data_IF_088913763824
#
_entry.id   IF_088913763824
#
_cell.length_a   1.000
_cell.length_b   1.000
_cell.length_c   1.000
_cell.angle_alpha   90.00
_cell.angle_beta   90.00
_cell.angle_gamma   90.00
#
_symmetry.space_group_name_H-M   'P 1'
#
loop_
_entity.id
_entity.type
_entity.pdbx_description
1 polymer ?
#
# COMPACT_ATOMS: atom_id res chain seq x y z
N UNK A 1 -11.57 14.96 -27.41
CA UNK A 1 -13.07 15.80 -27.49
C UNK A 1 -14.52 14.95 -27.58
N UNK A 2 -15.28 15.63 -26.78
CA UNK A 2 -16.19 15.02 -26.45
C UNK A 2 -17.31 14.72 -27.58
N UNK A 3 -17.40 13.44 -28.28
CA UNK A 3 -18.14 13.07 -29.29
C UNK A 3 -19.88 13.73 -29.64
N UNK A 4 -20.24 14.63 -28.72
CA UNK A 4 -21.38 14.98 -28.24
C UNK A 4 -21.96 16.83 -28.25
N UNK A 5 -22.57 16.94 -29.69
CA UNK A 5 -23.17 17.91 -30.02
C UNK A 5 -23.41 18.91 -28.79
N UNK A 6 -24.74 18.64 -28.50
CA UNK A 6 -25.36 18.83 -26.82
C UNK A 6 -25.18 18.22 -26.03
N UNK A 7 -26.49 18.57 -24.95
CA UNK A 7 -26.37 17.54 -23.94
C UNK A 7 -27.90 16.26 -23.74
N UNK A 8 -28.86 16.80 -24.92
CA UNK A 8 -29.49 16.11 -25.04
C UNK A 8 -28.79 14.62 -26.01
N UNK A 9 -27.89 14.66 -26.89
CA UNK A 9 -27.46 13.97 -27.88
C UNK A 9 -26.17 12.94 -26.41
N UNK A 10 -26.05 13.60 -25.39
CA UNK A 10 -24.90 12.86 -24.56
C UNK A 10 -26.05 12.04 -23.68
N UNK A 11 -27.36 12.52 -23.59
CA UNK A 11 -28.21 11.82 -22.50
C UNK A 11 -28.99 10.78 -23.40
N UNK A 12 -29.39 11.12 -24.34
CA UNK A 12 -29.96 10.18 -25.60
C UNK A 12 -28.80 8.64 -25.46
N UNK A 13 -27.24 9.42 -26.18
CA UNK A 13 -26.17 8.05 -26.15
C UNK A 13 -25.96 7.41 -24.78
N UNK A 14 -26.20 8.09 -23.59
CA UNK A 14 -25.94 7.02 -22.20
C UNK A 14 -26.94 6.24 -21.84
N UNK A 15 -28.67 6.92 -22.32
CA UNK A 15 -29.39 6.10 -22.06
C UNK A 15 -30.12 6.61 -20.65
N UNK A 16 -29.61 8.05 -20.30
CA UNK A 16 -30.20 8.25 -18.80
C UNK A 16 -29.59 9.90 -19.25
N UNK A 17 -30.42 10.85 -18.14
CA UNK A 17 -29.91 12.12 -17.76
C UNK A 17 -28.48 12.05 -17.54
N UNK A 18 -27.91 13.05 -17.59
CA UNK A 18 -26.52 13.45 -17.11
C UNK A 18 -26.92 14.13 -15.70
N UNK A 19 -25.92 13.51 -15.05
CA UNK A 19 -25.33 14.12 -13.06
C UNK A 19 -25.26 15.37 -13.54
N UNK A 20 -25.11 16.01 -12.50
CA UNK A 20 -25.02 17.24 -12.33
C UNK A 20 -23.53 17.40 -12.74
N UNK A 21 -22.69 16.60 -11.65
CA UNK A 21 -20.68 16.54 -12.84
C UNK A 21 -20.80 16.51 -13.57
N UNK A 22 -21.30 15.52 -14.54
CA UNK A 22 -21.45 15.08 -15.70
C UNK A 22 -21.82 16.10 -16.31
N UNK A 23 -22.77 17.27 -16.17
CA UNK A 23 -23.14 18.34 -16.87
C UNK A 23 -22.58 19.98 -16.73
N UNK A 24 -21.85 19.88 -16.07
CA UNK A 24 -20.88 20.69 -15.37
C UNK A 24 -19.41 20.54 -16.56
N UNK A 25 -19.11 19.12 -16.33
CA UNK A 25 -18.32 18.79 -17.15
C UNK A 25 -18.15 18.80 -18.59
N UNK A 26 -19.52 18.67 -18.74
CA UNK A 26 -19.67 18.79 -20.60
C UNK A 26 -19.54 19.92 -20.46
N UNK A 27 -20.01 21.07 -20.20
CA UNK A 27 -20.47 22.44 -20.55
C UNK A 27 -18.35 22.70 -20.09
N UNK A 28 -18.11 22.22 -19.31
CA UNK A 28 -16.16 22.62 -19.34
C UNK A 28 -15.67 22.03 -20.51
N UNK A 29 -16.18 20.95 -20.82
CA UNK A 29 -14.96 20.35 -21.35
C UNK A 29 -15.52 20.08 -23.06
N UNK A 30 -16.84 20.72 -23.67
CA UNK A 30 -17.09 20.17 -25.21
C UNK A 30 -16.54 20.97 -26.13
N UNK A 31 -16.44 22.18 -25.78
CA UNK A 31 -15.44 23.40 -26.67
C UNK A 31 -13.84 23.20 -26.87
N UNK A 32 -13.51 22.15 -25.95
CA UNK A 32 -12.08 22.39 -25.15
C UNK A 32 -11.31 21.37 -26.12
N UNK A 33 -10.25 21.26 -27.09
CA UNK A 33 -9.23 20.87 -27.41
C UNK A 33 -8.80 19.80 -25.87
N UNK A 34 -8.35 18.68 -26.11
CA UNK A 34 -7.86 17.70 -25.04
C UNK A 34 -6.72 18.42 -24.73
N UNK A 35 -5.93 18.61 -25.18
CA UNK A 35 -4.89 19.37 -24.76
C UNK A 35 -4.63 20.50 -24.10
N UNK A 36 -5.63 21.16 -24.36
CA UNK A 36 -6.03 22.26 -23.17
C UNK A 36 -6.29 21.28 -21.72
N UNK A 37 -7.12 20.43 -21.51
CA UNK A 37 -7.39 20.00 -20.38
C UNK A 37 -6.18 18.36 -20.43
N UNK A 38 -5.53 18.34 -21.17
CA UNK A 38 -4.31 17.52 -20.66
C UNK A 38 -3.09 18.82 -19.59
N UNK A 39 -3.54 20.18 -20.37
CA UNK A 39 -2.57 20.93 -19.53
C UNK A 39 -2.52 21.67 -18.50
N UNK A 40 -4.19 21.32 -17.64
CA UNK A 40 -4.44 21.96 -16.18
C UNK A 40 -3.26 20.71 -15.42
N UNK A 41 -2.76 19.61 -15.86
CA UNK A 41 -1.84 18.95 -14.63
C UNK A 41 -0.79 19.82 -14.60
N UNK A 42 -0.41 20.71 -15.34
CA UNK A 42 0.90 21.99 -15.26
C UNK A 42 0.62 22.94 -14.71
N UNK A 43 -0.43 23.75 -14.62
CA UNK A 43 -1.25 24.44 -13.69
C UNK A 43 -1.32 24.02 -12.14
N UNK A 44 -2.06 22.69 -12.37
CA UNK A 44 -1.84 21.86 -10.95
C UNK A 44 -0.74 21.81 -10.28
N UNK A 45 0.41 21.76 -11.17
CA UNK A 45 1.70 21.48 -10.75
C UNK A 45 2.44 22.53 -10.01
N UNK A 46 2.39 23.58 -10.42
CA UNK A 46 2.69 24.87 -10.06
C UNK A 46 1.68 25.25 -8.95
N UNK A 47 0.38 25.09 -8.78
CA UNK A 47 -0.31 25.61 -8.27
C UNK A 47 -0.61 24.85 -6.19
N UNK A 48 -0.73 23.35 -6.78
CA UNK A 48 -0.49 22.86 -5.70
C UNK A 48 1.09 23.12 -4.59
N UNK A 49 2.41 22.91 -5.47
CA UNK A 49 3.26 22.81 -5.19
C UNK A 49 3.73 23.88 -4.38
N UNK A 50 3.42 25.51 -4.78
CA UNK A 50 3.10 26.51 -3.97
C UNK A 50 2.24 26.83 -2.56
N UNK A 51 1.69 25.98 -2.86
CA UNK A 51 0.04 26.21 -1.88
C UNK A 51 0.67 24.69 -0.70
N UNK A 52 1.03 23.99 -1.17
CA UNK A 52 1.09 22.67 -0.16
C UNK A 52 1.63 22.44 0.97
N UNK A 53 3.47 23.26 0.33
CA UNK A 53 4.49 23.35 1.48
C UNK A 53 4.05 24.21 2.23
N UNK A 54 3.26 25.35 2.13
CA UNK A 54 3.26 26.49 3.30
C UNK A 54 2.46 26.26 4.58
N UNK A 55 1.49 25.35 5.33
CA UNK A 55 1.78 24.98 6.29
C UNK A 55 2.75 24.55 7.13
N UNK A 56 4.33 24.11 6.59
CA UNK A 56 5.21 23.30 7.23
C UNK A 56 6.31 24.73 7.41
N UNK A 57 6.04 25.58 5.59
CA UNK A 57 6.86 26.97 6.28
C UNK A 57 6.57 27.65 7.22
N UNK A 58 5.53 28.37 7.44
CA UNK A 58 4.81 28.56 8.76
C UNK A 58 5.23 27.82 10.30
N UNK A 59 5.63 26.68 10.31
CA UNK A 59 5.91 25.61 11.07
C UNK A 59 7.43 26.46 11.02
N UNK A 60 7.88 26.13 10.38
CA UNK A 60 9.52 26.00 10.53
C UNK A 60 9.89 27.48 10.94
N UNK A 61 9.07 28.42 10.63
CA UNK A 61 9.27 30.01 10.75
C UNK A 61 8.47 30.24 12.30
N UNK A 62 7.61 30.07 12.92
CA UNK A 62 6.63 30.00 14.06
C UNK A 62 7.41 29.38 15.04
N UNK A 63 8.18 28.53 15.13
CA UNK A 63 9.01 27.70 15.77
C UNK A 63 8.19 27.50 17.16
N UNK A 64 7.09 27.53 17.01
CA UNK A 64 6.59 27.15 18.49
C UNK A 64 6.80 25.58 19.29
N UNK A 65 6.70 25.87 20.43
CA UNK A 65 7.55 24.66 21.06
C UNK A 65 6.17 23.51 21.06
N UNK A 66 5.04 23.70 20.79
CA UNK A 66 3.59 22.84 20.51
C UNK A 66 3.79 21.80 19.13
N UNK A 67 4.55 22.63 18.13
CA UNK A 67 4.96 22.09 16.84
C UNK A 67 6.35 21.77 16.35
N UNK A 68 7.17 22.66 16.87
CA UNK A 68 8.90 21.76 16.87
C UNK A 68 8.87 20.60 17.54
N UNK A 69 8.33 20.30 18.50
CA UNK A 69 8.37 18.81 19.20
C UNK A 69 7.66 17.72 17.93
N UNK A 70 7.54 17.90 16.95
CA UNK A 70 7.30 17.03 15.85
C UNK A 70 8.28 17.17 14.60
N UNK A 71 9.89 18.02 14.76
CA UNK A 71 10.38 18.56 13.89
C UNK A 71 11.41 17.30 13.94
N UNK A 72 11.81 16.53 12.72
CA UNK A 72 12.84 15.20 12.93
C UNK A 72 14.35 15.57 13.04
N UNK A 73 14.87 16.72 12.88
CA UNK A 73 15.69 17.28 12.68
C UNK A 73 15.80 18.55 13.65
N UNK A 74 15.27 18.66 15.07
CA UNK A 74 15.15 20.09 15.87
C UNK A 74 16.12 20.65 15.72
N UNK A 75 17.25 20.52 15.74
CA UNK A 75 18.63 21.27 15.76
C UNK A 75 18.70 22.06 14.03
N UNK A 76 18.58 21.58 13.54
CA UNK A 76 18.53 22.62 11.88
C UNK A 76 17.44 23.67 12.01
N UNK A 77 18.02 24.65 11.17
CA UNK A 77 16.87 25.71 11.55
C UNK A 77 16.66 26.37 10.28
N UNK A 78 16.24 26.84 9.09
CA UNK A 78 16.12 27.26 7.82
C UNK A 78 15.67 29.45 7.85
N UNK A 79 16.31 29.57 7.28
CA UNK A 79 15.75 31.14 7.00
C UNK A 79 14.24 31.39 5.79
N UNK A 80 13.81 32.23 5.93
CA UNK A 80 13.01 32.40 4.98
C UNK A 80 13.26 32.77 3.40
N UNK A 81 14.77 33.10 3.14
CA UNK A 81 15.33 33.34 2.30
C UNK A 81 15.76 32.37 1.50
N UNK A 82 16.52 31.40 2.38
CA UNK A 82 16.92 29.97 2.00
C UNK A 82 15.73 29.02 0.81
N UNK A 83 14.34 29.29 2.34
CA UNK A 83 13.45 28.79 1.63
C UNK A 83 12.64 29.16 0.17
N UNK A 84 12.62 30.51 0.63
CA UNK A 84 12.22 31.05 -0.87
C UNK A 84 12.88 31.19 -2.26
N UNK A 85 14.77 30.75 -1.70
CA UNK A 85 15.74 30.66 -2.86
C UNK A 85 15.65 29.41 -3.60
N UNK A 86 15.51 28.08 -2.46
CA UNK A 86 14.81 26.62 -3.10
C UNK A 86 13.49 27.02 -3.71
N UNK A 87 12.27 27.29 -3.35
CA UNK A 87 11.22 27.47 -4.21
C UNK A 87 11.35 28.34 -5.45
N UNK A 88 11.78 29.20 -5.67
CA UNK A 88 12.62 30.02 -7.02
C UNK A 88 13.09 29.27 -7.75
N UNK A 89 14.02 28.69 -7.19
CA UNK A 89 15.10 28.01 -8.45
C UNK A 89 14.24 26.78 -8.95
N UNK A 90 13.12 25.42 -7.97
CA UNK A 90 12.40 24.80 -8.71
C UNK A 90 11.13 25.23 -9.53
N UNK A 91 10.82 26.48 -9.00
CA UNK A 91 9.95 27.00 -10.30
C UNK A 91 10.31 27.46 -11.51
N UNK A 92 11.75 28.05 -11.32
CA UNK A 92 12.50 28.12 -12.61
C UNK A 92 12.83 27.10 -13.22
N UNK A 93 12.73 25.78 -13.12
CA UNK A 93 13.11 24.49 -13.22
C UNK A 93 11.29 23.55 -13.88
N UNK A 94 10.62 23.81 -13.35
CA UNK A 94 9.50 23.60 -13.86
C UNK A 94 8.49 24.70 -15.19
N UNK A 95 8.71 26.02 -14.85
CA UNK A 95 8.69 26.76 -16.17
C UNK A 95 9.31 26.29 -17.42
N UNK A 96 10.89 26.27 -17.34
CA UNK A 96 11.63 25.80 -18.29
C UNK A 96 12.28 24.86 -18.79
N UNK A 97 11.39 23.77 -17.90
CA UNK A 97 11.38 22.26 -18.35
C UNK A 97 9.92 21.43 -18.23
N UNK A 98 9.73 21.51 -17.32
CA UNK A 98 8.27 20.67 -17.10
C UNK A 98 7.28 21.71 -18.08
N UNK A 99 6.91 22.68 -18.18
CA UNK A 99 5.92 23.26 -18.88
C UNK A 99 6.13 23.18 -20.62
N UNK A 100 7.90 23.27 -21.23
CA UNK A 100 7.70 22.76 -22.46
C UNK A 100 7.51 21.22 -22.52
N UNK A 101 7.80 20.02 -21.75
CA UNK A 101 7.49 18.91 -22.09
C UNK A 101 6.19 18.51 -22.03
N UNK A 102 4.98 19.25 -21.50
CA UNK A 102 3.64 19.44 -21.69
C UNK A 102 3.21 19.41 -23.17
N UNK A 103 3.86 19.65 -24.07
CA UNK A 103 4.04 19.65 -25.55
C UNK A 103 4.33 17.62 -25.55
N UNK A 104 5.21 17.30 -25.39
CA UNK A 104 5.61 15.93 -25.60
C UNK A 104 4.65 14.88 -24.90
N UNK A 105 4.50 15.59 -23.80
CA UNK A 105 3.08 14.44 -23.02
C UNK A 105 1.95 14.32 -23.55
N UNK A 106 1.31 15.60 -24.21
CA UNK A 106 0.20 14.88 -24.84
C UNK A 106 0.36 14.29 -25.96
N UNK A 107 1.01 14.38 -26.80
CA UNK A 107 1.21 12.68 -27.11
C UNK A 107 1.05 11.45 -26.84
N UNK A 108 1.56 11.11 -25.90
CA UNK A 108 2.04 10.13 -25.41
C UNK A 108 0.36 9.89 -24.68
N UNK A 109 0.07 11.05 -23.79
CA UNK A 109 -1.40 10.10 -23.55
C UNK A 109 -2.49 10.23 -24.32
N UNK A 110 -2.46 10.70 -25.49
CA UNK A 110 -3.57 10.23 -26.68
C UNK A 110 -3.15 8.53 -27.39
N UNK A 111 -1.69 8.51 -27.06
CA UNK A 111 -1.26 7.14 -27.13
C UNK A 111 -1.91 6.28 -26.41
N UNK A 112 -1.81 6.46 -25.10
CA UNK A 112 -2.41 5.29 -23.74
C UNK A 112 -3.74 5.31 -23.44
N UNK A 113 -4.76 6.56 -24.40
CA UNK A 113 -5.86 6.31 -24.26
C UNK A 113 -7.18 6.91 -22.84
N UNK A 114 -6.11 7.74 -22.72
CA UNK A 114 -6.93 8.60 -21.62
C UNK A 114 -7.82 9.07 -22.11
N UNK A 115 -9.05 8.79 -21.27
CA UNK A 115 -10.27 9.27 -22.30
C UNK A 115 -10.75 11.00 -21.48
N UNK A 116 -11.35 11.69 -22.51
CA UNK A 116 -12.23 13.05 -22.27
C UNK A 116 -13.56 12.97 -21.92
N UNK A 117 -13.87 11.64 -22.37
CA UNK A 117 -15.29 11.33 -22.96
C UNK A 117 -16.42 11.06 -21.11
N UNK A 118 -17.65 11.47 -21.40
CA UNK A 118 -18.65 11.02 -20.73
C UNK A 118 -19.13 9.84 -21.26
N UNK A 119 -19.24 8.97 -19.75
CA UNK A 119 -19.70 9.23 -18.47
C UNK A 119 -18.48 9.47 -17.82
N UNK A 120 -18.24 10.21 -16.42
CA UNK A 120 -17.78 10.20 -15.81
C UNK A 120 -16.75 9.25 -14.98
N UNK A 121 -15.84 8.75 -14.06
CA UNK A 121 -15.45 7.96 -13.97
C UNK A 121 -15.94 7.34 -12.45
N UNK A 122 -16.69 6.51 -11.97
CA UNK A 122 -17.29 5.78 -10.68
C UNK A 122 -15.93 6.36 -9.90
N UNK A 123 -16.37 6.44 -8.75
CA UNK A 123 -15.29 6.66 -7.50
C UNK A 123 -14.80 5.35 -7.01
N UNK A 124 -15.40 3.89 -7.80
CA UNK A 124 -14.27 3.00 -7.43
C UNK A 124 -13.58 2.84 -8.08
N UNK A 125 -14.00 3.26 -9.80
CA UNK A 125 -13.01 3.25 -10.75
C UNK A 125 -11.70 4.33 -10.56
N UNK A 126 -12.11 5.16 -10.44
CA UNK A 126 -10.85 6.40 -9.38
C UNK A 126 -10.24 5.69 -8.72
N UNK A 127 -10.55 4.67 -7.73
CA UNK A 127 -9.86 4.70 -6.17
C UNK A 127 -8.89 3.02 -6.35
N UNK A 128 -9.42 2.26 -7.51
CA UNK A 128 -8.58 0.96 -7.67
C UNK A 128 -7.26 1.58 -8.91
N UNK A 129 -7.74 2.59 -10.11
CA UNK A 129 -6.84 3.36 -10.74
C UNK A 129 -5.64 3.89 -9.68
N UNK A 130 -5.93 5.22 -9.01
CA UNK A 130 -5.00 5.39 -8.26
C UNK A 130 -4.09 4.57 -7.41
N UNK A 131 -4.95 3.51 -6.76
CA UNK A 131 -3.93 2.79 -6.22
C UNK A 131 -3.23 1.58 -7.13
N UNK A 132 -3.32 1.30 -8.30
CA UNK A 132 -2.79 0.61 -9.30
C UNK A 132 -1.69 1.78 -9.73
N UNK A 133 -1.93 3.24 -9.57
CA UNK A 133 -0.60 3.94 -10.31
C UNK A 133 0.17 4.29 -9.11
N UNK A 134 -0.15 4.14 -7.71
CA UNK A 134 0.88 4.34 -6.93
C UNK A 134 1.84 3.41 -6.50
N UNK A 135 1.42 1.76 -6.41
CA UNK A 135 1.87 0.59 -6.86
C UNK A 135 3.03 0.69 -7.96
N UNK A 136 2.64 1.02 -8.87
CA UNK A 136 3.46 0.62 -10.33
C UNK A 136 4.43 1.93 -10.09
N UNK A 137 3.84 3.10 -9.79
CA UNK A 137 4.49 4.19 -9.40
C UNK A 137 6.38 4.33 -8.60
N UNK A 138 5.49 3.82 -7.52
CA UNK A 138 6.54 3.45 -6.16
C UNK A 138 7.46 2.50 -6.72
N UNK A 139 7.46 1.02 -7.44
CA UNK A 139 7.83 0.05 -8.00
C UNK A 139 8.89 0.21 -8.84
N UNK A 140 8.70 1.15 -10.04
CA UNK A 140 9.64 1.66 -10.88
C UNK A 140 10.55 2.97 -10.28
N UNK A 141 9.88 3.79 -9.41
CA UNK A 141 10.60 5.14 -8.77
C UNK A 141 11.71 4.37 -8.13
N UNK A 142 11.01 3.15 -6.80
CA UNK A 142 12.42 2.67 -5.99
C UNK A 142 13.19 2.28 -7.32
N UNK A 143 13.46 1.46 -8.20
CA UNK A 143 14.73 0.92 -8.70
C UNK A 143 15.43 2.38 -9.48
N UNK A 144 15.05 3.09 -9.96
CA UNK A 144 15.35 4.11 -10.34
C UNK A 144 16.12 5.19 -9.63
N UNK A 145 15.46 5.43 -8.36
CA UNK A 145 16.25 5.82 -6.93
C UNK A 145 17.50 5.27 -6.45
N UNK A 146 17.42 4.30 -6.59
CA UNK A 146 18.29 3.25 -6.22
C UNK A 146 19.44 3.23 -7.33
N UNK A 147 19.31 3.34 -8.30
CA UNK A 147 20.35 3.69 -9.69
C UNK A 147 20.72 4.85 -9.30
N UNK A 148 19.90 6.12 -9.05
CA UNK A 148 20.66 7.47 -8.70
C UNK A 148 21.48 7.58 -7.93
N UNK A 149 21.22 6.39 -6.63
CA UNK A 149 22.87 5.92 -5.62
C UNK A 149 23.79 5.66 -6.18
N UNK A 150 23.88 5.19 -7.13
CA UNK A 150 25.41 5.01 -7.47
C UNK A 150 26.30 5.84 -7.69
N UNK A 151 27.69 5.46 -6.90
CA UNK A 151 28.48 6.46 -7.41
C UNK A 151 28.41 7.60 -8.50
N UNK A 152 28.70 7.63 -9.57
CA UNK A 152 28.66 8.22 -10.98
C UNK A 152 27.71 9.30 -10.88
N UNK A 153 26.08 8.45 -11.11
CA UNK A 153 25.20 8.58 -10.96
C UNK A 153 24.96 9.79 -9.91
N UNK A 154 24.75 9.50 -8.79
CA UNK A 154 24.72 10.14 -7.40
C UNK A 154 25.73 11.78 -7.58
N UNK A 155 26.88 11.57 -7.70
CA UNK A 155 27.59 13.24 -7.98
C UNK A 155 27.45 14.12 -9.12
N UNK A 156 26.99 13.58 -10.22
CA UNK A 156 26.35 14.40 -11.31
C UNK A 156 25.30 14.85 -10.94
N UNK A 157 24.21 13.91 -11.14
CA UNK A 157 22.67 13.86 -10.92
C UNK A 157 22.00 14.44 -9.97
N UNK A 158 22.20 13.23 -8.44
CA UNK A 158 21.36 12.99 -7.52
C UNK A 158 22.04 14.04 -6.05
N UNK A 159 23.10 14.65 -6.06
CA UNK A 159 23.49 15.24 -4.94
C UNK A 159 22.95 16.56 -4.86
N UNK A 160 22.34 16.99 -6.02
CA UNK A 160 22.18 18.49 -5.82
C UNK A 160 20.58 18.45 -4.73
N UNK A 161 20.02 16.97 -5.49
CA UNK A 161 18.87 16.60 -4.39
C UNK A 161 18.76 16.31 -3.14
N UNK A 162 20.13 15.76 -2.55
CA UNK A 162 20.77 15.76 -1.57
C UNK A 162 21.39 16.27 -0.39
N UNK A 163 21.59 17.91 -1.55
CA UNK A 163 22.23 19.20 -0.99
C UNK A 163 21.24 19.92 0.66
N UNK A 164 20.06 19.05 1.04
CA UNK A 164 19.28 19.43 2.04
C UNK A 164 18.81 18.32 3.11
N UNK A 165 20.61 17.96 3.10
CA UNK A 165 20.09 16.61 4.52
C UNK A 165 19.14 16.68 5.44
N UNK A 166 18.80 17.65 5.88
CA UNK A 166 17.58 17.92 6.63
C UNK A 166 16.78 18.87 5.62
N UNK A 167 15.59 17.67 4.90
CA UNK A 167 15.07 18.25 3.68
C UNK A 167 13.62 18.80 4.41
N UNK A 168 12.77 20.08 3.62
CA UNK A 168 11.78 20.65 4.00
C UNK A 168 10.25 20.65 2.52
N UNK A 169 9.21 20.73 2.88
CA UNK A 169 8.63 20.50 1.67
C UNK A 169 8.25 21.41 0.66
N UNK A 170 9.39 22.20 0.19
CA UNK A 170 9.42 23.13 -0.83
C UNK A 170 10.95 22.32 -1.71
N UNK A 171 11.61 21.39 -0.80
CA UNK A 171 12.84 21.16 -1.56
C UNK A 171 12.64 19.70 -2.07
N UNK A 172 11.29 18.98 -1.88
CA UNK A 172 10.98 17.66 -2.38
C UNK A 172 11.41 17.74 -4.03
N UNK A 173 11.49 18.28 -4.95
CA UNK A 173 11.69 18.60 -6.11
C UNK A 173 13.29 19.49 -6.36
N UNK A 174 13.45 20.30 -5.33
CA UNK A 174 14.89 20.49 -5.72
C UNK A 174 15.94 19.75 -6.05
N UNK A 175 16.31 19.22 -7.09
CA UNK A 175 17.13 18.67 -8.15
C UNK A 175 18.19 19.14 -9.48
N UNK A 176 18.87 18.39 -9.45
CA UNK A 176 18.92 18.31 -11.02
C UNK A 176 17.94 18.22 -12.32
N UNK A 177 17.87 19.15 -13.14
CA UNK A 177 17.23 19.38 -13.95
C UNK A 177 16.21 17.37 -14.85
N UNK A 178 17.89 17.07 -15.37
CA UNK A 178 17.84 15.47 -15.66
C UNK A 178 17.04 14.62 -14.73
N UNK A 179 17.05 14.96 -13.32
CA UNK A 179 16.78 14.22 -12.10
C UNK A 179 15.21 14.41 -12.46
N UNK A 180 14.52 15.37 -12.21
CA UNK A 180 13.13 15.33 -12.52
C UNK A 180 12.43 14.49 -14.08
N UNK A 181 12.99 14.39 -14.75
CA UNK A 181 12.77 13.71 -15.71
C UNK A 181 13.03 12.29 -15.36
N UNK A 182 14.05 11.89 -14.63
CA UNK A 182 13.98 10.64 -14.26
C UNK A 182 13.34 9.84 -13.52
N UNK A 183 13.09 10.59 -12.69
CA UNK A 183 12.27 10.49 -11.00
C UNK A 183 10.45 10.88 -12.17
N UNK A 184 10.40 11.67 -12.89
CA UNK A 184 9.05 11.79 -13.09
C UNK A 184 8.66 10.40 -14.14
N UNK A 185 9.00 9.92 -14.75
CA UNK A 185 8.94 8.98 -15.93
C UNK A 185 7.93 7.76 -15.34
N UNK A 186 8.41 7.35 -13.98
CA UNK A 186 7.24 6.21 -13.19
C UNK A 186 6.13 6.80 -13.09
N UNK A 187 6.05 8.21 -13.04
CA UNK A 187 4.70 8.91 -12.78
C UNK A 187 3.50 8.38 -13.66
N UNK A 188 3.84 8.47 -15.02
CA UNK A 188 3.29 7.91 -16.39
C UNK A 188 3.06 6.51 -16.72
N UNK A 189 3.40 5.37 -15.97
CA UNK A 189 3.44 4.19 -16.25
C UNK A 189 1.88 3.37 -15.95
N UNK A 190 1.82 3.93 -14.47
CA UNK A 190 0.40 3.69 -14.59
C UNK A 190 -0.72 3.59 -14.76
N UNK A 191 -1.01 5.17 -15.41
CA UNK A 191 -1.62 5.50 -16.39
C UNK A 191 -1.92 4.78 -18.01
N UNK A 192 -0.68 4.25 -18.07
CA UNK A 192 -0.19 3.72 -19.31
C UNK A 192 -0.69 2.42 -19.52
N UNK A 193 -0.91 1.56 -18.47
CA UNK A 193 -1.11 0.17 -18.29
C UNK A 193 -2.48 0.12 -17.93
N UNK A 194 -2.93 0.98 -16.92
CA UNK A 194 -4.37 1.41 -16.55
C UNK A 194 -4.66 2.92 -17.08
N UNK A 195 -5.31 2.73 -18.27
CA UNK A 195 -5.86 4.15 -18.46
C UNK A 195 -7.29 4.63 -18.11
N UNK A 196 -7.36 5.91 -17.53
CA UNK A 196 -8.65 6.04 -16.82
C UNK A 196 -9.39 7.73 -17.41
N UNK A 197 -9.88 8.03 -16.94
CA UNK A 197 -10.89 9.79 -17.25
C UNK A 197 -9.74 10.83 -17.07
N UNK A 198 -9.34 11.81 -17.77
CA UNK A 198 -8.49 13.02 -17.19
C UNK A 198 -8.66 13.53 -15.95
N UNK A 199 -9.41 13.14 -15.37
CA UNK A 199 -10.30 13.71 -14.09
C UNK A 199 -9.36 12.99 -12.85
N UNK A 200 -9.40 11.63 -13.15
CA UNK A 200 -8.40 10.72 -12.56
C UNK A 200 -6.57 10.77 -12.62
N UNK A 201 -6.47 11.24 -13.86
CA UNK A 201 -5.23 12.05 -14.46
C UNK A 201 -5.15 12.93 -12.99
N UNK A 202 -6.02 14.05 -13.50
CA UNK A 202 -5.46 15.39 -12.69
C UNK A 202 -5.20 15.03 -11.16
N UNK A 203 -6.05 13.77 -10.81
CA UNK A 203 -6.23 14.29 -9.36
C UNK A 203 -4.74 13.09 -8.74
N UNK A 204 -4.53 11.92 -9.57
CA UNK A 204 -3.05 11.31 -9.55
C UNK A 204 -1.95 12.09 -9.46
N UNK A 205 -1.63 12.75 -10.28
CA UNK A 205 -0.40 14.14 -10.14
C UNK A 205 -0.50 14.81 -8.80
N UNK A 206 -1.62 15.72 -8.18
CA UNK A 206 -1.82 16.79 -7.43
C UNK A 206 -1.75 15.31 -6.36
N UNK A 207 -2.50 13.98 -6.20
CA UNK A 207 -2.21 13.22 -5.01
C UNK A 207 -0.30 12.74 -4.75
N UNK A 208 -0.23 12.83 -6.10
CA UNK A 208 1.52 12.33 -6.00
C UNK A 208 2.70 13.19 -5.56
N UNK A 209 2.28 14.79 -6.15
CA UNK A 209 2.62 15.96 -5.53
C UNK A 209 2.53 15.99 -3.97
N UNK A 210 1.23 16.01 -3.73
CA UNK A 210 1.12 15.88 -1.76
C UNK A 210 1.70 15.40 -0.96
N UNK A 211 1.96 13.73 -1.82
CA UNK A 211 2.49 12.62 -0.59
C UNK A 211 4.09 12.96 -0.95
N UNK A 212 4.88 13.62 -2.21
CA UNK A 212 6.47 14.11 -2.14
C UNK A 212 6.66 15.42 -1.30
N UNK A 213 5.51 15.72 -1.15
CA UNK A 213 5.79 16.96 -0.21
C UNK A 213 5.94 16.85 1.33
N UNK A 214 4.95 15.66 1.75
CA UNK A 214 4.98 15.58 2.88
C UNK A 214 5.40 14.48 3.37
N UNK A 215 6.69 13.76 2.67
CA UNK A 215 7.79 12.72 2.86
C UNK A 215 9.20 13.66 2.70
N UNK A 216 9.33 14.45 2.49
CA UNK A 216 10.07 15.71 2.32
C UNK A 216 10.19 17.00 3.99
N UNK A 217 9.04 17.20 4.13
CA UNK A 217 8.09 18.07 5.24
C UNK A 217 9.06 18.05 6.20
N UNK A 218 10.20 17.75 6.85
CA UNK A 218 10.88 17.31 7.69
C UNK A 218 9.98 17.11 8.97
N UNK A 219 8.80 17.28 9.13
CA UNK A 219 7.35 17.47 10.39
C UNK A 219 6.76 15.75 10.22
N UNK A 220 6.91 15.34 11.18
CA UNK A 220 6.32 13.71 11.80
C UNK A 220 4.56 14.23 12.58
N UNK A 221 4.00 14.32 12.13
CA UNK A 221 2.57 14.56 13.00
C UNK A 221 1.88 13.91 13.12
N UNK A 222 1.38 13.73 14.89
CA UNK A 222 0.96 12.24 15.03
C UNK A 222 -0.83 12.51 14.22
N UNK A 223 -1.53 13.36 14.05
CA UNK A 223 -2.60 13.31 13.16
C UNK A 223 -2.50 12.94 11.34
N UNK A 224 -1.40 12.94 11.03
CA UNK A 224 -1.09 12.71 9.62
C UNK A 224 -1.77 11.64 9.06
N UNK A 225 -2.95 12.03 8.25
CA UNK A 225 -3.64 10.79 7.40
C UNK A 225 -2.91 9.73 7.05
N UNK A 226 -1.53 10.17 6.60
CA UNK A 226 -0.77 8.68 5.68
C UNK A 226 -0.08 7.77 6.77
N UNK A 227 -0.18 7.98 7.88
CA UNK A 227 0.13 7.57 9.13
C UNK A 227 -0.85 6.29 9.38
N UNK A 228 -2.20 6.28 8.44
CA UNK A 228 -3.09 5.10 8.53
C UNK A 228 -2.66 4.02 6.92
N UNK A 229 -1.69 4.90 6.25
CA UNK A 229 -1.78 3.95 5.18
C UNK A 229 -0.56 2.88 5.95
N UNK A 230 -0.76 1.78 5.21
CA UNK A 230 0.10 0.31 5.65
C UNK A 230 1.31 0.77 4.84
N UNK A 231 2.42 0.43 5.42
CA UNK A 231 3.96 0.36 4.60
C UNK A 231 4.31 1.82 4.06
N UNK A 232 3.32 2.73 4.54
CA UNK A 232 4.12 4.26 4.06
C UNK A 232 5.13 4.29 5.02
N UNK A 233 6.19 4.94 3.78
CA UNK A 233 7.56 5.45 4.80
C UNK A 233 7.76 6.69 5.06
N UNK A 234 6.97 7.92 4.66
CA UNK A 234 6.31 9.06 5.81
C UNK A 234 7.97 9.70 5.57
N UNK A 235 7.72 10.85 6.29
CA UNK A 235 8.84 11.90 6.36
C UNK A 235 10.30 11.17 7.18
N UNK A 236 9.99 10.36 8.17
CA UNK A 236 10.69 10.01 8.81
C UNK A 236 12.21 9.41 8.53
N UNK A 237 11.53 7.96 7.02
CA UNK A 237 11.99 7.48 6.32
C UNK A 237 12.59 7.65 5.45
N UNK A 238 12.25 9.11 4.67
CA UNK A 238 12.95 9.80 3.99
C UNK A 238 13.78 10.42 4.52
N UNK A 239 13.71 11.41 5.49
CA UNK A 239 14.50 12.52 5.95
C UNK A 239 15.95 11.61 6.70
N UNK A 240 15.68 10.42 7.05
CA UNK A 240 17.09 9.74 7.29
C UNK A 240 17.72 9.40 6.05
N UNK A 241 17.22 9.35 4.41
CA UNK A 241 17.89 8.87 3.97
C UNK A 241 18.52 10.31 2.81
N UNK A 242 17.96 11.30 3.17
CA UNK A 242 18.64 12.44 2.83
C UNK A 242 19.81 13.29 3.80
N UNK A 243 19.81 12.27 5.35
CA UNK A 243 20.67 12.78 6.36
C UNK A 243 22.01 11.63 5.86
N UNK A 244 21.75 10.54 5.09
CA UNK A 244 23.14 9.62 5.15
C UNK A 244 23.30 10.14 3.61
N UNK A 245 22.82 10.51 2.99
CA UNK A 245 23.38 11.20 1.44
C UNK A 245 23.88 10.23 0.74
N UNK A 246 24.90 10.91 -0.25
CA UNK A 246 25.72 9.82 -1.22
C UNK A 246 25.97 8.34 -0.59
N UNK A 247 26.21 8.21 0.67
CA UNK A 247 26.43 6.81 1.67
C UNK A 247 25.26 6.24 1.29
N UNK A 248 24.09 6.50 1.21
CA UNK A 248 22.92 5.83 1.56
C UNK A 248 22.84 4.30 0.57
N UNK A 249 22.74 3.56 1.61
CA UNK A 249 22.54 2.11 0.97
C UNK A 249 20.83 1.69 1.20
N UNK A 250 20.00 2.53 1.61
CA UNK A 250 18.97 2.51 2.33
C UNK A 250 17.89 3.20 1.94
N UNK A 251 16.73 2.91 2.27
CA UNK A 251 15.04 4.10 2.33
C UNK A 251 15.04 4.39 0.95
N UNK A 252 14.72 3.74 -0.12
CA UNK A 252 14.81 4.23 -1.34
C UNK A 252 13.42 4.11 -1.85
N UNK A 253 12.31 3.79 -1.55
CA UNK A 253 11.03 3.96 -1.52
C UNK A 253 10.65 4.79 -1.93
N UNK A 254 9.92 5.81 -2.71
CA UNK A 254 9.19 6.65 -2.69
C UNK A 254 7.50 7.23 -1.58
N UNK A 255 6.95 6.23 -1.82
CA UNK A 255 5.66 5.94 -1.08
C UNK A 255 5.85 4.79 -0.17
N UNK A 256 5.74 3.62 -0.33
CA UNK A 256 5.79 2.45 0.74
C UNK A 256 6.98 1.87 0.08
N UNK A 257 7.46 1.19 1.43
CA UNK A 257 8.82 0.80 2.39
C UNK A 257 8.47 -0.95 1.75
N UNK A 258 7.68 -1.67 1.12
CA UNK A 258 7.69 -2.71 0.51
C UNK A 258 8.69 -3.53 -0.40
N UNK A 259 9.31 -2.33 -0.87
CA UNK A 259 10.71 -2.30 -2.13
C UNK A 259 11.70 -2.84 -1.08
N UNK A 260 12.06 -2.00 -0.38
CA UNK A 260 13.42 -1.74 0.41
C UNK A 260 13.13 -3.16 1.42
N UNK A 261 11.90 -3.26 1.65
CA UNK A 261 11.72 -4.93 2.72
C UNK A 261 12.43 -5.96 1.52
N UNK A 262 11.40 -6.33 0.56
CA UNK A 262 11.80 -7.48 -0.46
C UNK A 262 13.63 -7.06 -1.14
N UNK A 263 14.27 -6.04 -0.98
CA UNK A 263 15.22 -6.01 -1.41
C UNK A 263 16.27 -6.12 -0.13
N UNK A 264 16.02 -5.73 1.14
CA UNK A 264 16.78 -5.53 1.94
C UNK A 264 17.36 -4.19 2.20
N UNK A 265 16.91 -3.38 1.56
CA UNK A 265 17.83 -1.96 1.86
C UNK A 265 16.91 -1.02 2.95
N UNK A 266 16.17 -1.44 3.48
CA UNK A 266 15.37 -0.97 4.65
C UNK A 266 16.51 -0.71 6.01
N UNK A 267 16.36 0.54 6.22
CA UNK A 267 16.80 0.34 8.03
C UNK A 267 16.07 0.78 8.68
N UNK A 268 15.02 0.71 8.55
CA UNK A 268 13.88 1.39 9.40
C UNK A 268 12.68 0.17 10.00
N UNK A 269 12.62 -0.77 9.45
CA UNK A 269 11.51 -1.70 9.21
C UNK A 269 12.57 -3.28 9.82
N UNK A 270 12.22 -3.41 10.71
CA UNK A 270 12.77 -4.89 11.41
C UNK A 270 11.12 -5.02 12.31
N UNK A 271 11.04 -6.21 12.72
CA UNK A 271 10.08 -6.05 14.17
C UNK A 271 10.45 -4.84 14.99
N UNK A 272 9.97 -4.17 14.82
CA UNK A 272 9.91 -2.41 15.69
C UNK A 272 9.75 -2.58 16.99
N UNK A 273 10.92 -2.36 18.10
CA UNK A 273 10.67 -2.31 19.38
C UNK A 273 10.26 -1.20 20.39
N UNK A 274 10.81 -0.11 19.35
CA UNK A 274 10.92 1.32 19.68
C UNK A 274 9.30 1.85 19.27
N UNK A 275 9.11 3.16 20.15
CA UNK A 275 8.20 4.09 20.05
C UNK A 275 8.40 5.13 18.84
N UNK A 276 7.29 5.24 18.40
CA UNK A 276 5.82 5.18 18.70
C UNK A 276 5.26 4.15 18.63
N UNK A 277 4.31 3.58 19.58
CA UNK A 277 3.60 2.04 19.06
C UNK A 277 2.71 2.56 17.83
N UNK A 278 2.63 1.39 16.95
CA UNK A 278 1.65 0.81 16.01
C UNK A 278 0.17 1.90 16.23
N UNK A 279 -0.32 2.29 15.41
CA UNK A 279 -1.74 3.27 15.31
C UNK A 279 -2.72 1.88 15.59
N UNK A 280 -3.57 1.57 16.19
CA UNK A 280 -4.85 0.40 16.02
C UNK A 280 -5.18 -0.05 14.46
N UNK A 281 -5.13 0.85 13.47
CA UNK A 281 -5.13 0.71 12.02
C UNK A 281 -4.14 -0.18 11.39
N UNK A 282 -3.11 0.32 11.62
CA UNK A 282 -1.49 -0.40 11.65
C UNK A 282 -2.06 -1.30 11.68
N UNK A 283 -2.32 -1.96 13.14
CA UNK A 283 -2.21 -2.98 13.61
C UNK A 283 -3.11 -4.20 13.42
N UNK A 284 -4.30 -4.07 12.73
CA UNK A 284 -5.79 -4.10 12.06
C UNK A 284 -5.29 -4.61 10.53
N UNK A 285 -4.52 -3.86 10.28
CA UNK A 285 -4.36 -4.66 8.19
C UNK A 285 -2.75 -4.84 8.76
N UNK A 286 -2.23 -5.41 9.54
CA UNK A 286 -0.77 -6.17 9.43
C UNK A 286 -1.39 -7.29 10.17
N UNK A 287 -2.33 -7.78 11.27
CA UNK A 287 -2.79 -8.78 11.76
C UNK A 287 -3.97 -9.58 10.94
N UNK A 288 -4.15 -9.06 9.87
CA UNK A 288 -5.61 -9.21 8.93
C UNK A 288 -4.66 -9.67 7.98
N UNK A 289 -3.20 -9.69 7.79
CA UNK A 289 -2.53 -10.30 6.63
C UNK A 289 -1.71 -10.88 7.04
N UNK A 290 -1.50 -11.23 8.35
CA UNK A 290 -0.83 -12.48 8.81
C UNK A 290 -2.04 -13.16 8.76
N UNK A 291 -3.45 -13.13 9.00
CA UNK A 291 -4.08 -14.26 9.23
C UNK A 291 -4.68 -14.86 7.95
N UNK A 292 -4.21 -13.75 6.87
CA UNK A 292 -4.76 -14.45 5.28
C UNK A 292 -3.56 -15.42 4.85
N UNK A 293 -2.05 -14.81 5.38
CA UNK A 293 -1.13 -15.11 4.89
C UNK A 293 -0.70 -16.82 5.53
N UNK A 294 -0.99 -16.61 6.42
CA UNK A 294 -0.93 -17.88 7.82
C UNK A 294 -2.04 -19.28 7.06
N UNK A 295 -3.21 -18.74 7.11
CA UNK A 295 -4.45 -19.55 7.42
C UNK A 295 -4.14 -20.02 5.05
N UNK A 296 -3.91 -19.69 4.42
CA UNK A 296 -3.92 -19.47 2.92
C UNK A 296 -2.46 -20.80 3.09
N UNK A 297 -1.39 -20.78 3.76
CA UNK A 297 -0.20 -21.26 3.29
C UNK A 297 -0.44 -22.85 4.38
N UNK A 298 -1.26 -22.49 5.49
CA UNK A 298 -1.32 -23.63 6.68
C UNK A 298 -2.55 -24.53 5.80
N UNK A 299 -3.65 -24.00 5.12
CA UNK A 299 -4.44 -24.79 4.15
C UNK A 299 -3.64 -26.07 3.04
N UNK A 300 -2.79 -25.31 2.35
CA UNK A 300 -1.77 -25.97 1.29
C UNK A 300 -0.84 -27.04 1.90
N UNK A 301 -0.23 -26.53 3.15
CA UNK A 301 0.49 -27.81 3.84
C UNK A 301 -0.56 -28.52 4.18
N UNK A 302 -1.29 -28.58 5.18
CA UNK A 302 -2.64 -29.58 5.75
C UNK A 302 -2.88 -30.50 4.47
N UNK A 303 -3.63 -29.94 3.66
CA UNK A 303 -3.98 -30.91 2.24
C UNK A 303 -2.94 -31.89 1.76
N UNK A 304 -1.81 -30.88 1.47
CA UNK A 304 -0.38 -32.15 1.47
C UNK A 304 -0.37 -32.91 2.37
N UNK A 305 0.07 -32.50 3.43
CA UNK A 305 -0.73 -33.95 4.91
C UNK A 305 -1.19 -34.85 4.73
N UNK A 306 -2.54 -34.79 4.01
CA UNK A 306 -3.49 -35.42 3.58
C UNK A 306 -2.86 -36.28 2.35
N UNK A 307 -1.97 -36.50 1.56
CA UNK A 307 -1.74 -37.02 0.87
C UNK A 307 -0.98 -38.79 1.70
N UNK A 308 -1.41 -39.83 0.70
CA UNK A 308 -1.03 -41.12 1.41
C UNK A 308 0.15 -41.20 2.48
N UNK A 309 1.52 -40.41 1.55
CA UNK A 309 3.25 -40.51 2.19
C UNK A 309 2.98 -39.60 3.23
N UNK A 310 2.31 -38.26 3.19
CA UNK A 310 2.32 -37.18 4.61
C UNK A 310 1.74 -37.54 5.46
N UNK A 311 0.65 -38.75 5.42
CA UNK A 311 -0.37 -38.89 6.60
C UNK A 311 0.43 -40.04 7.15
N UNK A 312 0.76 -41.18 6.40
CA UNK A 312 1.45 -42.30 6.87
C UNK A 312 2.75 -42.00 7.62
N UNK A 313 3.46 -40.80 7.22
CA UNK A 313 4.55 -40.64 7.76
C UNK A 313 4.97 -39.62 8.68
N UNK A 314 3.80 -38.48 8.71
CA UNK A 314 3.77 -37.11 9.63
C UNK A 314 2.97 -37.16 10.11
N UNK A 315 1.18 -37.43 9.38
CA UNK A 315 0.25 -36.62 9.95
C UNK A 315 -0.66 -37.62 10.85
N UNK A 316 -0.50 -38.64 11.20
CA UNK A 316 -1.24 -40.06 11.28
C UNK A 316 -1.15 -39.70 13.11
N UNK A 317 -0.27 -39.31 13.21
CA UNK A 317 -0.18 -38.91 15.06
C UNK A 317 -0.99 -38.27 15.15
N UNK A 318 -1.09 -37.03 14.60
CA UNK A 318 -2.41 -36.29 15.17
C UNK A 318 -3.50 -36.06 14.99
N UNK A 319 -4.22 -37.07 14.19
CA UNK A 319 -5.30 -38.34 13.94
C UNK A 319 -5.41 -39.26 14.65
N UNK A 320 -4.55 -39.32 15.95
CA UNK A 320 -4.67 -40.42 16.92
C UNK A 320 -6.35 -40.30 17.48
N UNK A 321 -6.85 -38.82 17.56
CA UNK A 321 -7.30 -38.44 18.65
C UNK A 321 -8.82 -38.06 17.48
N UNK A 322 -9.64 -39.12 17.37
CA UNK A 322 -10.45 -38.35 16.43
C UNK A 322 -11.84 -37.50 17.26
N UNK A 323 -11.58 -37.00 18.15
CA UNK A 323 -12.01 -36.46 19.38
C UNK A 323 -11.14 -35.38 19.65
N UNK A 324 -10.57 -34.47 19.00
CA UNK A 324 -9.34 -33.85 19.87
C UNK A 324 -9.72 -32.52 21.04
N UNK A 325 -8.38 -32.43 22.18
CA UNK A 325 -8.95 -31.51 23.15
C UNK A 325 -7.87 -30.54 23.00
N UNK A 326 -7.90 -29.70 23.87
CA UNK A 326 -7.08 -28.56 23.46
C UNK A 326 -5.53 -29.26 23.72
N UNK A 327 -5.33 -29.80 25.12
CA UNK A 327 -3.36 -30.69 25.26
C UNK A 327 -3.56 -31.70 23.86
N UNK A 328 -4.10 -31.52 22.73
CA UNK A 328 -4.10 -32.67 21.80
C UNK A 328 -3.14 -32.14 20.51
N UNK A 329 -3.88 -31.02 20.18
CA UNK A 329 -3.34 -30.21 19.18
C UNK A 329 -1.79 -30.03 18.96
N UNK A 330 -0.60 -30.07 20.01
CA UNK A 330 0.88 -30.13 19.73
C UNK A 330 0.89 -31.98 19.79
N UNK A 331 0.51 -32.45 20.10
CA UNK A 331 0.37 -34.12 20.30
C UNK A 331 0.46 -34.49 18.74
N UNK A 332 1.77 -34.41 18.22
CA UNK A 332 1.88 -34.47 16.42
C UNK A 332 2.85 -34.84 16.32
N UNK A 333 3.33 -35.62 14.94
CA UNK A 333 4.70 -35.62 14.59
C UNK A 333 5.76 -34.31 14.39
N UNK A 334 6.99 -34.38 14.73
CA UNK A 334 7.87 -33.50 15.18
C UNK A 334 8.27 -32.53 14.12
N UNK A 335 8.06 -33.13 12.60
CA UNK A 335 7.96 -32.83 11.32
C UNK A 335 6.75 -31.83 10.82
N UNK A 336 5.63 -32.24 11.13
CA UNK A 336 4.50 -31.10 11.47
C UNK A 336 4.14 -30.43 12.15
N UNK A 337 4.89 -30.19 13.63
CA UNK A 337 4.73 -29.07 14.31
C UNK A 337 5.39 -28.09 13.64
N UNK A 338 6.91 -28.79 12.73
CA UNK A 338 7.60 -27.64 12.22
C UNK A 338 7.19 -27.47 10.99
N UNK A 339 6.97 -28.19 9.79
CA UNK A 339 5.94 -27.18 8.74
C UNK A 339 4.81 -26.64 8.34
N UNK A 340 3.49 -27.00 9.95
CA UNK A 340 2.89 -26.20 9.94
C UNK A 340 3.48 -25.17 10.79
N UNK A 341 3.95 -24.82 11.42
CA UNK A 341 4.92 -23.32 12.17
C UNK A 341 5.38 -22.67 11.61
N UNK A 342 6.09 -23.27 9.96
CA UNK A 342 6.63 -22.29 8.91
C UNK A 342 5.50 -20.87 8.84
N UNK A 343 4.46 -21.43 8.15
CA UNK A 343 3.43 -20.30 7.81
C UNK A 343 3.62 -18.82 8.87
N UNK A 344 3.68 -18.96 9.97
CA UNK A 344 3.57 -17.83 11.20
C UNK A 344 4.36 -16.93 11.20
N UNK A 345 5.84 -17.52 10.14
CA UNK A 345 6.78 -16.22 9.82
C UNK A 345 6.53 -15.73 8.78
N UNK A 346 5.78 -16.26 7.58
CA UNK A 346 5.52 -15.52 6.42
C UNK A 346 4.45 -14.16 6.61
N UNK A 347 3.75 -14.06 6.94
CA UNK A 347 3.01 -12.59 7.35
C UNK A 347 3.54 -11.39 7.86
N UNK A 348 4.73 -12.09 9.17
CA UNK A 348 5.69 -11.26 9.52
C UNK A 348 6.32 -10.97 8.70
N UNK A 349 7.09 -11.39 7.69
CA UNK A 349 8.09 -11.83 6.65
C UNK A 349 7.58 -11.16 5.49
N UNK A 350 6.39 -10.41 5.32
CA UNK A 350 5.87 -9.64 4.05
C UNK A 350 5.42 -8.43 4.55
N UNK A 351 5.12 -8.48 5.99
CA UNK A 351 4.41 -7.23 6.67
C UNK A 351 5.08 -7.16 8.04
N UNK A 352 6.35 -6.21 7.75
CA UNK A 352 6.79 -6.12 9.43
C UNK A 352 6.24 -5.20 10.13
N UNK A 353 5.61 -5.80 11.05
CA UNK A 353 5.11 -4.60 12.36
C UNK A 353 5.79 -4.64 13.37
N UNK A 354 5.02 -3.99 14.73
CA UNK A 354 5.36 -3.56 16.13
C UNK A 354 5.26 -5.13 16.70
N UNK A 355 6.51 -5.04 17.77
CA UNK A 355 6.25 -6.41 18.85
C UNK A 355 5.24 -6.90 19.31
N UNK A 356 4.14 -5.70 19.35
CA UNK A 356 3.60 -5.67 19.93
C UNK A 356 2.09 -6.32 18.93
N UNK A 357 2.19 -5.84 17.81
CA UNK A 357 1.21 -6.49 16.94
C UNK A 357 1.09 -8.05 16.33
N UNK A 358 2.51 -8.42 16.50
CA UNK A 358 2.96 -9.47 16.67
C UNK A 358 2.03 -10.58 18.28
N UNK A 359 2.81 -9.97 19.55
CA UNK A 359 1.85 -10.49 20.25
C UNK A 359 0.67 -10.50 20.24
N UNK A 360 0.18 -9.91 19.76
CA UNK A 360 -1.53 -9.64 19.81
C UNK A 360 -2.16 -10.83 19.11
N UNK A 361 -1.16 -10.59 17.42
CA UNK A 361 -1.60 -12.11 16.60
C UNK A 361 -1.33 -13.37 17.17
N UNK A 362 -0.28 -13.81 18.12
CA UNK A 362 -0.45 -14.70 18.78
C UNK A 362 -0.84 -15.89 19.46
N UNK A 363 -2.22 -14.84 20.51
CA UNK A 363 -3.01 -15.00 21.41
C UNK A 363 -3.81 -15.98 20.60
N UNK A 364 -3.98 -15.59 19.15
CA UNK A 364 -5.59 -16.74 18.81
C UNK A 364 -5.46 -17.93 18.58
N UNK A 365 -4.86 -18.98 18.84
CA UNK A 365 -4.18 -20.38 18.02
C UNK A 365 -5.06 -21.31 19.15
N UNK A 366 -5.80 -21.09 20.51
CA UNK A 366 -5.99 -21.92 21.25
C UNK A 366 -7.41 -22.75 20.94
N UNK A 367 -8.58 -21.86 20.37
CA UNK A 367 -10.15 -21.98 20.35
C UNK A 367 -10.03 -23.61 19.66
N UNK A 368 -9.57 -23.44 18.09
CA UNK A 368 -9.74 -24.40 17.02
C UNK A 368 -9.87 -26.42 17.52
N UNK A 369 -9.03 -26.16 18.11
CA UNK A 369 -8.61 -27.88 19.15
C UNK A 369 -8.96 -27.88 20.87
N UNK A 370 -10.09 -27.05 20.63
CA UNK A 370 -10.83 -26.77 22.06
C UNK A 370 -12.13 -28.00 22.75
N UNK A 371 -12.79 -28.57 21.36
CA UNK A 371 -13.60 -29.16 21.57
C UNK A 371 -14.96 -28.34 21.85
N UNK A 372 -14.93 -27.97 21.78
CA UNK A 372 -16.19 -26.19 22.71
C UNK A 372 -16.64 -25.23 21.55
N UNK A 373 -17.72 -25.23 21.54
CA UNK A 373 -18.24 -23.84 20.74
C UNK A 373 -18.69 -22.93 21.68
N UNK A 374 -18.03 -21.77 22.54
CA UNK A 374 -18.50 -21.04 23.19
C UNK A 374 -19.12 -19.61 22.45
N UNK A 375 -20.71 -19.56 23.06
CA UNK A 375 -21.97 -18.69 22.37
C UNK A 375 -21.60 -17.19 22.61
N UNK A 376 -20.54 -17.27 23.33
CA UNK A 376 -20.19 -15.87 23.91
C UNK A 376 -18.67 -15.31 22.68
N UNK A 377 -18.25 -16.45 22.32
CA UNK A 377 -16.98 -15.90 21.57
C UNK A 377 -17.03 -14.99 20.93
N UNK A 378 -15.96 -14.25 20.53
CA UNK A 378 -15.79 -12.91 19.30
C UNK A 378 -16.10 -14.12 17.95
N UNK A 379 -14.90 -14.45 18.21
CA UNK A 379 -14.60 -15.74 16.79
C UNK A 379 -16.37 -16.00 15.94
N UNK A 380 -16.57 -16.09 16.06
CA UNK A 380 -17.98 -16.41 15.73
C UNK A 380 -18.86 -15.74 15.14
N UNK A 381 -18.57 -14.05 15.26
CA UNK A 381 -19.13 -13.55 14.44
C UNK A 381 -17.89 -13.22 13.63
N UNK A 382 -16.90 -13.50 13.09
CA UNK A 382 -15.96 -13.22 12.42
C UNK A 382 -16.09 -14.17 10.49
N UNK A 383 -16.50 -13.64 9.47
CA UNK A 383 -16.71 -14.64 8.47
C UNK A 383 -15.79 -15.21 8.02
N UNK A 384 -16.66 -16.94 8.12
CA UNK A 384 -16.33 -17.80 7.30
C UNK A 384 -14.92 -18.39 8.20
N UNK A 385 -15.42 -18.49 10.15
CA UNK A 385 -14.18 -18.78 11.05
C UNK A 385 -14.97 -20.44 10.70
N UNK A 386 -13.96 -21.18 10.91
CA UNK A 386 -14.62 -22.81 11.20
C UNK A 386 -14.54 -23.40 12.75
N UNK A 387 -14.00 -22.87 13.72
CA UNK A 387 -14.54 -23.06 14.72
C UNK A 387 -13.97 -24.74 15.11
N UNK A 388 -14.02 -24.82 16.31
CA UNK A 388 -13.78 -26.75 16.66
C UNK A 388 -14.87 -27.65 16.08
N UNK A 389 -16.01 -27.69 15.34
CA UNK A 389 -16.74 -28.32 14.83
C UNK A 389 -16.09 -28.49 13.67
N UNK A 390 -16.02 -27.69 13.10
CA UNK A 390 -15.03 -28.14 11.56
C UNK A 390 -14.05 -28.79 11.67
N UNK A 391 -13.25 -28.79 12.52
CA UNK A 391 -12.40 -29.50 13.02
C UNK A 391 -12.06 -30.80 13.05
N UNK A 392 -13.07 -31.03 14.54
CA UNK A 392 -13.48 -32.30 14.52
C UNK A 392 -14.22 -33.59 13.69
N UNK A 393 -15.08 -32.90 13.43
CA UNK A 393 -15.09 -33.39 11.96
C UNK A 393 -14.09 -34.14 10.89
N UNK A 394 -13.08 -33.43 10.82
CA UNK A 394 -11.82 -33.55 9.56
C UNK A 394 -11.05 -34.94 10.89
N UNK A 395 -11.38 -34.39 12.00
CA UNK A 395 -10.27 -35.67 12.47
C UNK A 395 -11.64 -36.97 12.48
N UNK A 396 -12.62 -36.81 12.76
CA UNK A 396 -13.69 -38.40 12.68
C UNK A 396 -13.56 -38.17 11.53
N UNK A 397 -12.85 -37.91 10.08
CA UNK A 397 -13.29 -38.64 9.23
C UNK A 397 -11.84 -38.88 8.38
N UNK A 398 -10.79 -38.63 9.39
CA UNK A 398 -9.23 -38.97 9.55
C UNK A 398 -8.77 -39.78 7.79
N UNK A 399 -7.56 -40.24 7.95
CA UNK A 399 -6.72 -40.77 6.62
C UNK A 399 -6.84 -39.57 5.87
N UNK A 400 -6.54 -40.49 4.89
CA UNK A 400 -6.05 -39.54 3.38
C UNK A 400 -7.56 -38.91 2.56
N UNK A 401 -8.34 -38.85 3.67
CA UNK A 401 -9.76 -37.61 3.42
C UNK A 401 -9.47 -36.42 2.54
N UNK A 402 -10.19 -35.84 1.61
CA UNK A 402 -9.92 -34.98 1.19
C UNK A 402 -11.04 -33.56 1.18
N UNK A 403 -11.03 -33.06 2.76
CA UNK A 403 -11.67 -32.29 3.12
C UNK A 403 -11.58 -31.60 4.23
N UNK A 404 -12.02 -30.31 4.39
CA UNK A 404 -11.58 -29.30 6.20
C UNK A 404 -10.59 -29.25 6.56
N UNK A 405 -9.86 -28.86 5.72
CA UNK A 405 -8.06 -28.48 5.73
C UNK A 405 -8.17 -27.22 6.51
N UNK A 406 -8.73 -26.25 6.44
CA UNK A 406 -8.84 -24.95 7.33
C UNK A 406 -7.82 -24.91 8.66
N UNK A 407 -7.23 -24.40 8.81
CA UNK A 407 -6.56 -24.12 10.27
C UNK A 407 -7.60 -22.88 11.26
N UNK A 408 -7.97 -21.98 10.66
CA UNK A 408 -8.81 -21.15 11.18
C UNK A 408 -10.12 -20.82 10.48
N UNK A 409 -10.22 -20.54 9.35
CA UNK A 409 -10.98 -19.85 8.40
C UNK A 409 -11.31 -20.94 6.75
N UNK A 410 -12.69 -21.23 6.91
CA UNK A 410 -13.07 -22.05 5.73
C UNK A 410 -12.99 -21.60 4.42
N UNK A 411 -12.49 -19.97 4.06
CA UNK A 411 -12.80 -20.13 2.62
C UNK A 411 -11.82 -20.58 1.83
N UNK A 412 -10.85 -21.24 2.09
CA UNK A 412 -10.01 -21.84 1.18
C UNK A 412 -10.45 -23.18 0.88
N UNK A 413 -11.44 -24.24 1.85
CA UNK A 413 -12.50 -25.21 1.70
C UNK A 413 -13.37 -24.93 0.54
N UNK A 414 -14.10 -23.82 1.13
CA UNK A 414 -15.49 -23.05 -0.12
C UNK A 414 -14.61 -23.33 -1.27
N UNK A 415 -13.61 -22.56 -1.34
CA UNK A 415 -13.22 -22.05 -3.18
C UNK A 415 -12.73 -23.19 -3.65
N UNK A 416 -12.12 -24.31 -3.20
CA UNK A 416 -11.42 -25.14 -3.24
C UNK A 416 -12.22 -26.40 -3.34
N UNK A 417 -13.41 -26.19 -3.09
CA UNK A 417 -14.29 -27.66 -2.73
C UNK A 417 -14.25 -28.61 -2.19
N UNK A 418 -13.68 -28.62 -0.74
CA UNK A 418 -12.92 -29.12 0.12
C UNK A 418 -14.03 -29.34 1.36
N UNK A 419 -14.72 -28.43 1.89
CA UNK A 419 -16.05 -28.07 2.61
C UNK A 419 -17.26 -29.32 2.66
N UNK A 420 -16.69 -30.33 3.31
CA UNK A 420 -18.41 -31.35 3.93
C UNK A 420 -19.09 -31.17 4.59
N UNK A 421 -18.59 -30.11 6.31
CA UNK A 421 -18.93 -30.30 7.10
C UNK A 421 -21.13 -29.78 6.48
N UNK A 422 -21.31 -28.89 5.43
CA UNK A 422 -22.38 -28.12 4.99
C UNK A 422 -23.46 -29.51 4.39
N UNK A 423 -22.58 -30.43 4.43
CA UNK A 423 -23.38 -32.35 3.80
C UNK A 423 -24.33 -32.99 4.77
N UNK A 424 -23.59 -32.97 6.34
CA UNK A 424 -24.13 -34.29 6.79
C UNK A 424 -24.40 -33.40 8.43
N UNK A 425 -25.15 -32.69 8.20
CA UNK A 425 -25.15 -32.63 9.57
C UNK A 425 -26.16 -33.18 10.20
N UNK A 426 -26.54 -34.19 9.67
CA UNK A 426 -27.93 -35.42 10.31
C UNK A 426 -26.93 -36.64 11.09
N UNK A 427 -26.02 -36.98 10.67
CA UNK A 427 -25.42 -38.33 10.84
C UNK A 427 -24.08 -38.14 12.23
N UNK A 428 -23.81 -37.02 12.05
CA UNK A 428 -22.55 -36.75 12.87
C UNK A 428 -23.12 -36.44 14.60
N UNK A 429 -24.39 -35.67 14.13
CA UNK A 429 -25.03 -34.89 15.98
C UNK A 429 -25.92 -36.37 16.73
N UNK A 430 -25.76 -37.18 16.49
CA UNK A 430 -26.55 -39.11 16.81
C UNK A 430 -25.66 -39.40 17.30
#
# INVERSE_FOLDING_TARGET
MLPYLDMQEAEAALGRELSFAEKLWFNYSANKHDYFLHFHNYFFLLFFYSLIPLPYLLAELIRSKKIHKYKIQPKVKRSFSDMFNCYKNVMQVFLLIAGPLQIIFFSYIKMTGIRTSLPLPSKWEMFWQILAYFIVEDYFSYWIHRCLHTKRVYEKIHHVHHEYTAPFGFAAPYAHWAELLILGLPSFIGPAFVPGHIITFWLWFILRQIELIETHSGYEFPWSPTRYIPFYGGSEFHDYHHYVGGRSQSNFASVFTYCDYIYGTDKMIGIRTSLPLPSKWEMFWQILVYFIVEDYSNYWIHRWLHTKWGYEKIHHVHHEYTAPFGFAAPYAHWAEILILGLPSFLGPAFVPGHIITYWLWFIESIETHSGYEFPWSPSRYIPFYGGSEFHDYHHYVGGCSQSNFASVFTYCDYIYGADKVSSVEDEFLS
#
